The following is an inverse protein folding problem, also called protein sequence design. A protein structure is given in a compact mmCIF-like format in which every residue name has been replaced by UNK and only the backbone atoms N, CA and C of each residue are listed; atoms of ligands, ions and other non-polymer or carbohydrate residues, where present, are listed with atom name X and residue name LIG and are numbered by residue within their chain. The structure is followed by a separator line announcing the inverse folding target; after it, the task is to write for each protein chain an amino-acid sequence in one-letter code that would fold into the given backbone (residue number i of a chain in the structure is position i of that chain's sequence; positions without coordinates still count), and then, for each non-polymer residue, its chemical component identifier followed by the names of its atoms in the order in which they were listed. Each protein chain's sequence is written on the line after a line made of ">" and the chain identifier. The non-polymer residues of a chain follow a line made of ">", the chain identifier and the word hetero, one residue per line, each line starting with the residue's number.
data_IF_205084178131
#
_entry.id   IF_205084178131
#
_cell.length_a   1.000
_cell.length_b   1.000
_cell.length_c   1.000
_cell.angle_alpha   90.00
_cell.angle_beta   90.00
_cell.angle_gamma   90.00
#
_symmetry.space_group_name_H-M   'P 1'
#
loop_
_entity.id
_entity.type
_entity.pdbx_description
1 polymer ?
#
# COMPACT_ATOMS: atom_id res chain seq x y z
N UNK A 1 -12.37 11.95 72.15
CA UNK A 1 -11.53 12.53 73.27
C UNK A 1 -10.15 13.50 72.30
N UNK A 2 -10.15 14.66 72.23
CA UNK A 2 -8.66 15.29 71.58
C UNK A 2 -8.68 15.14 69.93
N UNK A 3 -9.30 16.00 69.30
CA UNK A 3 -8.12 17.29 69.06
C UNK A 3 -6.82 17.16 67.95
N UNK A 4 -7.50 17.62 66.49
CA UNK A 4 -6.45 18.78 65.85
C UNK A 4 -4.85 18.21 65.52
N UNK A 5 -4.73 18.49 64.37
CA UNK A 5 -3.34 19.83 63.87
C UNK A 5 -3.55 19.24 62.38
N UNK A 6 -3.60 19.99 61.06
CA UNK A 6 -3.27 20.54 60.18
C UNK A 6 -1.93 20.99 59.89
N UNK A 7 -0.88 20.55 58.75
CA UNK A 7 0.34 20.95 58.33
C UNK A 7 0.03 21.75 56.77
N UNK A 8 0.92 22.25 56.62
CA UNK A 8 0.88 23.86 55.60
C UNK A 8 1.72 23.28 54.35
N UNK A 9 0.93 23.83 53.39
CA UNK A 9 1.89 24.00 51.95
C UNK A 9 2.58 25.06 52.14
N UNK A 10 3.74 25.14 51.17
CA UNK A 10 5.31 25.37 50.98
C UNK A 10 5.15 25.59 49.45
N UNK A 11 5.20 26.71 48.74
CA UNK A 11 5.56 26.68 47.28
C UNK A 11 6.54 27.53 47.29
N UNK A 12 7.72 27.20 46.39
CA UNK A 12 9.44 28.27 46.08
C UNK A 12 8.17 29.03 44.88
N UNK A 13 8.50 30.56 44.74
CA UNK A 13 8.59 31.53 44.28
C UNK A 13 9.92 31.72 43.82
N UNK A 14 10.54 32.69 42.87
CA UNK A 14 11.76 32.86 42.20
C UNK A 14 12.35 32.73 41.11
N UNK A 15 12.85 33.76 39.82
CA UNK A 15 12.43 34.94 39.90
C UNK A 15 12.67 35.70 37.70
N UNK A 16 11.57 36.19 37.71
CA UNK A 16 11.90 36.76 36.21
C UNK A 16 12.70 37.76 35.96
N UNK A 17 13.73 37.62 34.43
CA UNK A 17 14.67 38.45 34.76
C UNK A 17 14.12 38.77 33.37
N UNK A 18 14.32 39.86 32.65
CA UNK A 18 14.24 40.53 31.48
C UNK A 18 15.57 40.77 30.87
N UNK A 19 15.90 40.92 29.74
CA UNK A 19 16.57 41.99 28.63
C UNK A 19 16.55 41.21 27.36
N UNK A 20 15.94 42.30 26.65
CA UNK A 20 16.16 43.41 25.93
C UNK A 20 16.61 42.94 24.61
N UNK A 21 16.66 42.82 23.11
CA UNK A 21 17.10 43.11 22.22
C UNK A 21 18.30 44.16 22.00
N UNK A 22 19.02 42.88 20.12
CA UNK A 22 19.48 44.00 19.39
C UNK A 22 21.25 43.99 19.34
N UNK A 23 21.94 44.07 18.39
CA UNK A 23 23.18 44.34 17.72
C UNK A 23 24.09 43.75 18.32
N UNK A 24 25.10 43.02 17.72
CA UNK A 24 26.28 43.54 16.87
C UNK A 24 26.69 42.16 16.05
N UNK A 25 27.15 43.33 14.51
CA UNK A 25 27.38 42.98 13.38
C UNK A 25 28.86 42.57 13.18
N UNK A 26 29.10 42.08 11.95
CA UNK A 26 30.41 41.49 10.89
C UNK A 26 31.91 40.93 11.85
N UNK A 27 32.18 40.26 11.05
CA UNK A 27 33.61 39.56 11.15
C UNK A 27 33.83 38.30 10.26
N UNK A 28 33.96 38.49 8.96
CA UNK A 28 35.07 38.19 8.44
C UNK A 28 35.45 36.98 7.76
N UNK A 29 35.57 36.82 6.65
CA UNK A 29 36.62 35.96 5.18
C UNK A 29 37.58 35.34 5.81
N UNK A 30 38.42 34.03 5.06
CA UNK A 30 39.63 33.43 4.63
C UNK A 30 40.05 31.93 4.95
N UNK A 31 40.19 31.55 4.08
CA UNK A 31 41.35 31.00 3.37
C UNK A 31 41.49 29.52 2.42
N UNK A 32 41.46 30.32 1.08
CA UNK A 32 42.35 28.63 0.82
C UNK A 32 43.92 29.05 0.46
N UNK A 33 44.66 28.51 0.19
CA UNK A 33 45.08 28.73 -1.43
C UNK A 33 46.24 27.17 -1.15
N UNK A 34 47.01 27.14 -2.45
CA UNK A 34 46.81 27.18 -3.72
C UNK A 34 47.36 26.31 -4.60
N UNK A 35 47.47 26.46 -5.88
CA UNK A 35 47.87 25.68 -7.28
C UNK A 35 48.96 25.11 -7.41
N UNK A 36 49.39 24.73 -8.14
CA UNK A 36 50.80 24.32 -9.18
C UNK A 36 50.14 23.59 -10.30
N UNK A 37 50.40 24.11 -11.65
CA UNK A 37 50.05 23.86 -13.65
C UNK A 37 51.46 22.83 -13.54
N UNK A 38 50.52 22.39 -14.87
CA UNK A 38 51.33 22.81 -16.00
C UNK A 38 51.57 21.49 -17.45
N UNK A 39 50.87 22.28 -18.66
CA UNK A 39 51.40 22.49 -19.97
C UNK A 39 51.73 20.63 -20.70
N UNK A 40 51.17 20.87 -21.94
CA UNK A 40 51.77 19.87 -22.95
C UNK A 40 51.44 18.65 -23.68
N UNK A 41 50.70 19.74 -25.02
CA UNK A 41 50.45 18.81 -25.77
C UNK A 41 50.87 17.86 -26.89
N UNK A 42 49.83 17.31 -27.84
CA UNK A 42 50.10 16.27 -28.86
C UNK A 42 50.87 16.10 -30.23
N UNK A 43 51.30 15.67 -30.82
CA UNK A 43 51.17 14.98 -31.80
C UNK A 43 50.70 13.22 -32.04
N UNK A 44 50.12 12.85 -33.34
CA UNK A 44 49.83 11.71 -34.08
C UNK A 44 50.53 12.15 -35.55
N UNK A 45 51.00 11.14 -36.45
CA UNK A 45 50.58 9.58 -36.87
C UNK A 45 51.93 9.01 -37.23
N UNK A 46 52.15 7.91 -37.62
CA UNK A 46 52.60 7.23 -38.84
C UNK A 46 52.18 5.61 -39.16
N UNK A 47 51.54 5.14 -40.23
CA UNK A 47 51.18 3.49 -40.75
C UNK A 47 52.53 2.78 -40.72
N UNK A 48 52.00 1.63 -40.89
CA UNK A 48 51.98 0.64 -41.99
C UNK A 48 52.19 -0.62 -41.27
N UNK A 49 50.97 -1.84 -41.94
CA UNK A 49 51.10 -2.96 -42.63
C UNK A 49 51.12 -3.94 -41.66
N UNK A 50 50.00 -5.21 -41.70
CA UNK A 50 49.68 -6.61 -42.37
C UNK A 50 50.80 -7.57 -41.34
N UNK A 51 49.77 -8.30 -40.16
CA UNK A 51 49.60 -9.75 -41.16
C UNK A 51 49.18 -10.11 -40.32
N UNK A 52 48.12 -11.74 -39.83
CA UNK A 52 48.18 -12.50 -39.89
C UNK A 52 46.92 -13.07 -38.61
N UNK A 53 46.60 -14.03 -39.25
CA UNK A 53 45.24 -14.60 -38.70
C UNK A 53 45.58 -14.85 -37.38
N UNK A 54 44.77 -15.33 -36.87
CA UNK A 54 44.50 -16.65 -35.30
C UNK A 54 43.34 -16.75 -34.25
N UNK A 55 42.41 -16.73 -34.26
CA UNK A 55 41.03 -17.18 -33.23
C UNK A 55 41.05 -17.37 -31.93
N UNK A 56 40.47 -16.93 -31.59
CA UNK A 56 39.58 -16.73 -30.04
C UNK A 56 38.90 -17.64 -29.95
N UNK A 57 38.63 -18.29 -29.10
CA UNK A 57 38.01 -19.49 -28.10
C UNK A 57 38.54 -19.91 -26.73
N UNK A 58 38.56 -19.30 -25.56
CA UNK A 58 38.05 -19.52 -24.31
C UNK A 58 38.11 -18.11 -23.44
N UNK A 59 36.89 -18.62 -23.18
CA UNK A 59 36.45 -18.73 -21.65
C UNK A 59 35.74 -18.08 -21.16
N UNK A 60 35.12 -18.39 -20.01
CA UNK A 60 34.42 -17.66 -18.58
C UNK A 60 33.61 -16.79 -18.05
N UNK A 61 32.39 -16.92 -18.06
CA UNK A 61 31.87 -16.47 -16.30
C UNK A 61 31.88 -14.92 -16.02
N UNK A 62 30.73 -14.71 -15.24
CA UNK A 62 30.25 -14.06 -14.47
C UNK A 62 29.99 -12.22 -14.72
N UNK A 63 28.92 -12.04 -14.45
CA UNK A 63 28.51 -10.87 -14.69
C UNK A 63 27.26 -10.40 -13.53
N UNK A 64 27.32 -9.64 -12.74
CA UNK A 64 26.37 -9.25 -11.87
C UNK A 64 26.28 -8.14 -12.74
N UNK A 65 25.02 -7.33 -13.08
CA UNK A 65 24.36 -6.04 -13.64
C UNK A 65 23.21 -5.63 -12.24
N UNK A 66 24.08 -4.25 -11.72
CA UNK A 66 22.30 -3.32 -11.31
C UNK A 66 22.60 -2.72 -12.53
N UNK A 67 21.18 -1.62 -12.29
CA UNK A 67 20.58 -0.74 -12.19
C UNK A 67 21.41 -0.17 -13.78
N UNK A 68 20.19 0.03 -14.83
CA UNK A 68 19.97 1.48 -15.53
C UNK A 68 18.60 2.13 -15.30
N UNK A 69 19.05 3.40 -14.87
CA UNK A 69 17.69 4.64 -14.35
C UNK A 69 17.32 5.17 -15.62
N UNK A 70 15.91 5.12 -15.74
CA UNK A 70 15.27 6.03 -16.69
C UNK A 70 15.34 7.32 -16.91
N UNK A 71 16.62 8.07 -17.42
CA UNK A 71 16.44 9.80 -17.44
C UNK A 71 16.05 10.30 -18.64
N UNK A 72 14.46 11.14 -19.13
CA UNK A 72 14.04 11.73 -20.23
C UNK A 72 12.31 12.32 -20.07
N UNK A 73 12.79 13.33 -19.25
CA UNK A 73 12.78 14.98 -19.95
C UNK A 73 11.07 15.27 -20.81
N UNK A 74 10.17 15.67 -19.91
CA UNK A 74 9.16 16.10 -20.56
C UNK A 74 9.47 16.98 -22.05
N UNK A 75 8.83 16.93 -23.13
CA UNK A 75 8.27 18.05 -24.17
C UNK A 75 7.04 17.45 -25.10
N UNK A 76 6.47 18.11 -24.61
CA UNK A 76 4.76 18.06 -25.16
C UNK A 76 4.97 18.31 -26.78
N UNK A 77 4.41 18.18 -27.19
CA UNK A 77 4.33 18.25 -28.97
C UNK A 77 3.41 17.30 -29.47
N UNK A 78 2.26 17.74 -30.15
CA UNK A 78 0.75 16.93 -30.52
C UNK A 78 1.07 16.09 -31.91
N UNK A 79 0.55 15.13 -31.90
CA UNK A 79 0.10 14.35 -33.66
C UNK A 79 -0.98 13.39 -32.96
N UNK A 80 -2.32 13.39 -33.68
CA UNK A 80 -3.24 11.88 -33.64
C UNK A 80 -2.38 10.93 -33.87
N UNK A 81 -2.94 10.25 -33.07
CA UNK A 81 -2.81 8.58 -33.48
C UNK A 81 -3.69 7.72 -33.71
N UNK A 82 -4.74 7.31 -34.21
CA UNK A 82 -5.93 6.65 -34.29
C UNK A 82 -5.80 5.32 -33.32
N UNK A 83 -6.33 5.26 -32.39
CA UNK A 83 -6.43 4.20 -31.91
C UNK A 83 -7.00 2.96 -32.36
N UNK A 84 -6.54 1.81 -31.98
CA UNK A 84 -7.64 0.64 -32.22
C UNK A 84 -8.69 0.55 -31.27
N UNK A 85 -10.27 0.31 -31.81
CA UNK A 85 -11.20 -0.18 -30.79
C UNK A 85 -11.16 -0.91 -29.29
N UNK A 86 -12.07 -0.22 -28.16
CA UNK A 86 -11.27 -0.63 -27.28
C UNK A 86 -12.10 -1.95 -26.65
N UNK A 87 -10.42 -3.06 -25.93
CA UNK A 87 -10.99 -4.44 -25.46
C UNK A 87 -11.80 -4.48 -24.42
N UNK A 88 -12.89 -4.79 -24.70
CA UNK A 88 -13.78 -5.03 -24.02
C UNK A 88 -13.43 -6.03 -22.93
N UNK A 89 -13.65 -5.29 -21.88
CA UNK A 89 -13.01 -5.89 -20.17
C UNK A 89 -13.53 -7.77 -20.22
N UNK A 90 -12.40 -8.25 -19.90
CA UNK A 90 -12.84 -9.82 -19.81
C UNK A 90 -13.57 -9.76 -18.64
N UNK A 91 -14.82 -9.30 -18.42
CA UNK A 91 -16.24 -10.15 -18.25
C UNK A 91 -15.56 -11.64 -18.68
N UNK A 92 -15.24 -12.46 -18.06
CA UNK A 92 -15.20 -13.94 -18.30
C UNK A 92 -16.81 -14.06 -18.40
N UNK A 93 -17.66 -14.25 -19.52
CA UNK A 93 -18.47 -15.08 -19.66
C UNK A 93 -18.97 -16.16 -18.42
N UNK A 94 -19.54 -15.70 -17.94
CA UNK A 94 -19.83 -16.82 -16.91
C UNK A 94 -21.16 -17.59 -17.98
N UNK A 95 -20.34 -19.00 -18.49
CA UNK A 95 -20.96 -20.10 -19.00
C UNK A 95 -21.81 -20.61 -17.44
N UNK A 96 -22.79 -20.96 -17.05
CA UNK A 96 -23.49 -21.74 -16.20
C UNK A 96 -22.63 -23.26 -16.48
N UNK A 97 -21.74 -23.24 -15.87
CA UNK A 97 -21.47 -24.66 -15.87
C UNK A 97 -22.55 -25.36 -14.76
N UNK A 98 -23.11 -26.15 -15.03
CA UNK A 98 -23.40 -26.93 -14.07
C UNK A 98 -22.48 -27.45 -13.49
N UNK A 99 -21.38 -27.51 -13.13
CA UNK A 99 -20.52 -28.62 -12.45
C UNK A 99 -20.80 -27.76 -10.84
N UNK A 100 -20.43 -28.86 -9.91
CA UNK A 100 -20.51 -28.53 -8.19
C UNK A 100 -19.66 -27.63 -8.32
N UNK A 101 -20.19 -26.41 -7.23
CA UNK A 101 -18.86 -25.92 -6.91
C UNK A 101 -17.24 -26.04 -6.32
N UNK A 102 -16.64 -25.75 -6.83
CA UNK A 102 -15.16 -26.49 -6.64
C UNK A 102 -14.77 -26.13 -4.90
N UNK A 103 -15.23 -27.58 -4.30
CA UNK A 103 -14.29 -26.89 -2.51
C UNK A 103 -12.94 -27.84 -2.73
N UNK A 104 -12.25 -26.46 -1.98
CA UNK A 104 -11.40 -26.70 -1.33
C UNK A 104 -10.93 -27.68 -0.32
N UNK A 105 -9.43 -28.27 -0.48
CA UNK A 105 -9.74 -29.95 0.74
C UNK A 105 -7.96 -29.33 1.49
N UNK A 106 -7.04 -28.14 0.88
CA UNK A 106 -5.84 -28.28 1.36
C UNK A 106 -6.30 -28.30 2.96
N UNK A 107 -5.67 -28.85 3.70
CA UNK A 107 -5.40 -28.61 5.47
C UNK A 107 -4.56 -27.79 6.13
N UNK A 108 -3.30 -27.32 5.31
CA UNK A 108 -2.37 -26.22 5.41
C UNK A 108 -3.03 -24.75 4.66
N UNK A 109 -2.18 -23.70 5.56
CA UNK A 109 -1.97 -22.48 4.81
C UNK A 109 -1.26 -22.47 3.33
N UNK A 110 -0.41 -23.83 3.34
CA UNK A 110 -0.13 -23.59 2.07
C UNK A 110 0.19 -25.64 1.49
N UNK A 111 -0.59 -25.40 0.26
CA UNK A 111 -0.44 -27.00 -0.36
C UNK A 111 0.92 -27.76 -0.16
N UNK A 112 0.79 -28.70 -0.07
CA UNK A 112 1.95 -29.59 0.20
C UNK A 112 2.62 -30.41 -0.75
N UNK A 113 2.48 -30.11 -2.37
CA UNK A 113 3.02 -30.08 -3.45
C UNK A 113 3.59 -28.82 -3.88
N UNK A 114 3.14 -27.75 -3.98
CA UNK A 114 3.71 -26.39 -3.53
C UNK A 114 4.39 -26.15 -2.71
N UNK A 115 4.24 -26.60 -1.30
CA UNK A 115 5.51 -26.36 -0.54
C UNK A 115 6.97 -27.10 -0.52
N UNK A 116 6.73 -28.48 -1.21
CA UNK A 116 8.22 -29.05 -1.68
C UNK A 116 8.44 -28.44 -2.86
N UNK A 117 7.46 -27.88 -4.11
CA UNK A 117 8.28 -27.60 -5.18
C UNK A 117 9.13 -26.08 -4.84
N UNK A 118 8.45 -25.13 -3.65
CA UNK A 118 9.22 -24.04 -3.26
C UNK A 118 10.81 -24.66 -2.56
N UNK A 119 10.97 -25.38 -1.99
CA UNK A 119 12.06 -26.01 -1.18
C UNK A 119 12.99 -26.00 -2.25
N UNK A 120 12.89 -26.88 -3.02
CA UNK A 120 13.05 -27.75 -4.14
C UNK A 120 14.06 -26.35 -5.14
N UNK A 121 13.23 -25.38 -5.53
CA UNK A 121 13.22 -24.30 -5.98
C UNK A 121 13.86 -23.03 -5.05
N UNK A 122 13.89 -23.36 -4.12
CA UNK A 122 14.78 -22.35 -2.92
C UNK A 122 13.67 -20.83 -2.93
N UNK A 123 12.80 -20.99 -3.21
CA UNK A 123 11.58 -19.70 -3.67
C UNK A 123 10.59 -20.06 -2.21
N UNK A 124 11.33 -19.59 -1.32
CA UNK A 124 10.80 -19.10 0.14
C UNK A 124 11.21 -17.92 0.95
N UNK A 125 9.73 -17.08 1.12
CA UNK A 125 10.34 -16.00 1.99
C UNK A 125 10.53 -15.87 3.09
N UNK A 126 11.27 -15.03 3.51
CA UNK A 126 12.34 -14.76 4.82
C UNK A 126 11.24 -15.59 6.35
N UNK A 127 9.65 -15.31 6.20
CA UNK A 127 8.52 -15.76 7.17
C UNK A 127 8.74 -17.02 7.17
N UNK A 128 8.89 -17.84 5.95
CA UNK A 128 8.47 -19.24 5.59
C UNK A 128 9.69 -20.26 5.86
N UNK A 129 10.69 -19.76 6.72
CA UNK A 129 12.11 -20.68 6.72
C UNK A 129 12.06 -21.24 7.88
N UNK A 130 12.11 -22.15 8.44
CA UNK A 130 12.98 -22.92 9.69
C UNK A 130 14.54 -22.81 9.95
N UNK A 131 14.54 -21.94 10.77
CA UNK A 131 15.95 -21.33 11.64
C UNK A 131 16.32 -20.62 10.18
N UNK A 132 15.97 -19.53 9.60
CA UNK A 132 16.68 -18.99 8.46
C UNK A 132 17.08 -19.78 7.65
N UNK A 133 16.85 -21.06 7.61
CA UNK A 133 17.22 -22.08 6.19
C UNK A 133 16.90 -21.38 5.18
N UNK A 134 17.05 -21.03 3.76
CA UNK A 134 16.38 -21.03 2.51
C UNK A 134 16.07 -21.81 1.41
N UNK A 135 16.34 -23.19 2.25
CA UNK A 135 16.42 -24.39 1.69
C UNK A 135 15.47 -25.36 2.38
N UNK A 136 14.40 -24.94 4.09
CA UNK A 136 13.97 -25.38 4.65
C UNK A 136 12.48 -24.54 4.90
N UNK A 137 11.23 -25.05 5.31
CA UNK A 137 10.33 -24.76 5.11
C UNK A 137 9.11 -26.22 6.36
N UNK A 138 8.42 -25.27 6.78
CA UNK A 138 7.82 -26.60 7.58
C UNK A 138 6.04 -26.12 7.45
N UNK A 139 5.22 -26.69 7.56
CA UNK A 139 3.61 -26.82 7.09
C UNK A 139 2.98 -25.60 8.20
N UNK A 140 3.60 -24.91 9.48
CA UNK A 140 3.06 -24.23 10.13
C UNK A 140 3.60 -22.48 9.30
N UNK A 141 4.55 -22.36 8.68
CA UNK A 141 5.41 -21.20 8.53
C UNK A 141 4.69 -21.21 6.59
N UNK A 142 4.67 -21.98 5.65
CA UNK A 142 4.63 -21.61 4.34
C UNK A 142 3.26 -21.26 4.22
N UNK A 143 2.77 -19.91 3.43
CA UNK A 143 1.96 -19.85 2.68
C UNK A 143 1.43 -20.05 1.40
N UNK A 144 0.63 -20.14 1.01
CA UNK A 144 0.11 -20.17 -0.35
C UNK A 144 0.47 -19.38 -1.43
N UNK A 145 1.83 -19.07 -2.02
CA UNK A 145 1.97 -17.83 -3.26
C UNK A 145 0.60 -17.72 -4.08
N UNK A 146 0.70 -16.41 -4.81
CA UNK A 146 -0.24 -16.07 -5.53
C UNK A 146 -0.01 -16.56 -7.17
N UNK A 147 -0.83 -17.84 -7.64
CA UNK A 147 -0.81 -17.65 -9.35
C UNK A 147 -1.10 -16.82 -10.16
N UNK A 148 -0.29 -16.49 -11.08
CA UNK A 148 -1.04 -15.79 -11.91
C UNK A 148 -1.67 -16.02 -12.89
N UNK A 149 -1.26 -17.68 -13.56
CA UNK A 149 -1.93 -18.19 -14.63
C UNK A 149 -2.85 -19.54 -13.79
N UNK A 150 -4.30 -19.29 -13.70
CA UNK A 150 -4.81 -20.44 -13.30
C UNK A 150 -5.07 -21.30 -14.79
N UNK A 151 -4.59 -22.58 -14.97
CA UNK A 151 -5.13 -23.68 -15.89
C UNK A 151 -5.93 -23.81 -15.02
N UNK A 152 -7.67 -23.98 -15.32
CA UNK A 152 -8.37 -24.90 -15.23
C UNK A 152 -8.47 -26.38 -15.29
N UNK A 153 -7.35 -27.11 -16.18
CA UNK A 153 -7.62 -28.45 -16.68
C UNK A 153 -6.63 -28.71 -15.31
N UNK A 154 -5.92 -28.15 -14.98
CA UNK A 154 -4.95 -28.51 -13.83
C UNK A 154 -5.12 -28.76 -12.20
N UNK A 155 -6.30 -27.52 -11.57
CA UNK A 155 -6.34 -27.36 -10.29
C UNK A 155 -6.77 -28.68 -9.53
N UNK A 156 -6.24 -29.31 -9.05
CA UNK A 156 -6.75 -30.32 -7.40
C UNK A 156 -7.66 -29.69 -6.55
N UNK A 157 -8.40 -30.20 -6.10
CA UNK A 157 -9.16 -29.91 -4.76
C UNK A 157 -8.04 -29.58 -3.50
N UNK A 158 -7.04 -30.86 -3.92
CA UNK A 158 -6.20 -30.46 -2.73
C UNK A 158 -4.92 -29.53 -2.63
N UNK A 159 -5.17 -28.21 -3.81
CA UNK A 159 -4.40 -27.23 -4.22
C UNK A 159 -5.07 -26.18 -4.07
N UNK A 160 -6.65 -26.10 -3.29
CA UNK A 160 -7.18 -25.16 -3.05
C UNK A 160 -7.44 -25.30 -1.36
N UNK A 161 -7.11 -24.30 -0.37
CA UNK A 161 -7.63 -24.15 0.52
C UNK A 161 -9.33 -23.93 1.04
N UNK A 162 -9.99 -24.37 1.99
CA UNK A 162 -10.92 -24.28 2.04
C UNK A 162 -11.15 -23.05 2.65
N UNK A 163 -12.57 -22.68 3.51
CA UNK A 163 -13.02 -22.06 3.94
C UNK A 163 -12.48 -21.51 5.65
N UNK A 164 -12.00 -22.26 6.15
CA UNK A 164 -11.62 -22.13 7.88
C UNK A 164 -10.22 -22.56 7.51
N UNK A 165 -9.62 -22.68 6.23
CA UNK A 165 -7.93 -22.50 6.30
C UNK A 165 -7.86 -21.16 6.41
N UNK A 166 -8.47 -20.62 5.09
CA UNK A 166 -8.29 -19.37 4.60
C UNK A 166 -8.48 -17.72 5.86
N UNK A 167 -9.41 -18.11 6.32
CA UNK A 167 -9.65 -17.37 7.64
C UNK A 167 -8.04 -17.43 8.46
N UNK A 168 -8.14 -18.98 9.05
CA UNK A 168 -6.53 -19.19 9.51
C UNK A 168 -5.20 -18.19 9.10
N UNK A 169 -5.14 -18.54 7.65
CA UNK A 169 -4.22 -17.90 7.28
C UNK A 169 -4.38 -16.24 6.98
N UNK A 170 -5.16 -16.09 6.67
CA UNK A 170 -5.32 -14.41 6.85
C UNK A 170 -5.44 -13.89 8.60
N UNK A 171 -5.64 -14.44 9.52
CA UNK A 171 -5.10 -14.39 11.35
C UNK A 171 -3.81 -14.48 10.98
N UNK A 172 -3.32 -15.74 10.45
CA UNK A 172 -1.63 -15.54 10.95
C UNK A 172 -0.73 -14.38 9.84
N UNK A 173 -1.52 -14.16 8.68
CA UNK A 173 -1.01 -13.11 7.89
C UNK A 173 -0.70 -11.25 8.98
N UNK A 174 -2.21 -11.60 9.90
CA UNK A 174 -2.51 -10.35 10.58
C UNK A 174 -1.57 -10.20 11.49
N UNK A 175 -1.24 -11.19 12.04
CA UNK A 175 -0.10 -11.34 13.70
C UNK A 175 1.10 -11.05 12.86
N UNK A 176 1.49 -11.30 11.38
CA UNK A 176 2.86 -10.42 11.09
C UNK A 176 2.66 -9.43 10.59
N UNK A 177 1.65 -8.59 10.18
CA UNK A 177 1.78 -7.29 10.02
C UNK A 177 2.11 -6.34 11.01
N UNK A 178 1.97 -7.20 12.56
CA UNK A 178 1.80 -6.15 13.59
C UNK A 178 3.15 -6.91 14.50
N UNK A 179 4.03 -7.88 13.94
CA UNK A 179 5.34 -8.00 14.62
C UNK A 179 6.04 -6.94 13.94
N UNK A 180 7.24 -6.53 14.34
CA UNK A 180 8.23 -5.59 14.47
C UNK A 180 9.65 -6.12 13.77
N UNK A 181 10.03 -7.50 13.76
CA UNK A 181 11.02 -8.10 13.82
C UNK A 181 11.26 -7.87 12.00
N UNK A 182 10.86 -7.31 11.08
CA UNK A 182 11.65 -6.63 9.94
C UNK A 182 11.09 -5.55 8.91
N UNK A 183 11.51 -4.92 8.23
CA UNK A 183 11.39 -4.29 7.28
C UNK A 183 9.91 -4.11 6.93
N UNK A 184 9.03 -2.65 6.88
CA UNK A 184 7.48 -2.84 6.49
C UNK A 184 7.42 -3.34 5.41
N UNK A 185 8.22 -3.04 4.07
CA UNK A 185 8.42 -3.14 2.81
C UNK A 185 8.82 -4.41 2.52
N UNK A 186 9.30 -5.67 3.25
CA UNK A 186 9.15 -7.34 3.26
C UNK A 186 7.99 -7.67 3.76
N UNK A 187 7.56 -7.42 4.97
CA UNK A 187 6.23 -7.36 5.47
C UNK A 187 5.09 -7.31 4.49
N UNK A 188 4.94 -5.92 3.49
CA UNK A 188 3.64 -5.74 2.44
C UNK A 188 4.21 -6.83 1.69
N UNK A 189 5.02 -6.54 0.85
CA UNK A 189 5.57 -7.12 -0.20
C UNK A 189 5.45 -9.22 0.09
N UNK A 190 5.26 -10.01 0.90
CA UNK A 190 4.91 -11.37 1.66
C UNK A 190 3.38 -10.82 1.40
N UNK A 191 2.64 -10.41 2.61
CA UNK A 191 1.32 -10.21 2.78
C UNK A 191 0.33 -9.83 1.42
N UNK A 192 1.08 -8.83 0.89
CA UNK A 192 -0.10 -8.22 -0.34
C UNK A 192 0.27 -9.77 -1.34
N UNK A 193 1.23 -10.68 -1.55
CA UNK A 193 1.00 -11.66 -2.31
C UNK A 193 0.43 -13.05 -1.76
N UNK A 194 0.33 -12.75 -0.39
CA UNK A 194 -0.67 -13.92 0.07
C UNK A 194 -2.30 -13.56 0.00
N UNK A 195 -2.50 -12.01 0.65
CA UNK A 195 -3.51 -11.89 0.50
C UNK A 195 -4.14 -12.40 -1.11
N UNK A 196 -3.80 -11.90 -1.83
CA UNK A 196 -3.85 -12.26 -2.93
C UNK A 196 -4.24 -13.27 -3.91
N UNK A 197 -3.53 -14.40 -3.00
CA UNK A 197 -3.90 -16.07 -3.18
C UNK A 197 -4.86 -16.30 -1.98
N UNK A 198 -5.08 -15.90 -0.71
CA UNK A 198 -6.72 -16.20 -0.18
C UNK A 198 -7.29 -15.39 -0.90
N UNK A 199 -7.71 -14.73 -1.64
CA UNK A 199 -8.53 -14.30 -2.36
C UNK A 199 -9.15 -14.88 -3.84
N UNK A 200 -7.85 -15.38 -4.18
CA UNK A 200 -8.34 -16.37 -5.67
C UNK A 200 -8.73 -17.70 -5.03
N UNK A 201 -8.23 -18.38 -4.15
CA UNK A 201 -8.68 -19.54 -3.57
C UNK A 201 -10.12 -19.16 -3.05
N UNK A 202 -11.16 -17.99 -2.62
CA UNK A 202 -12.26 -17.63 -2.17
C UNK A 202 -13.05 -17.86 -3.77
N UNK A 203 -12.40 -16.93 -4.86
CA UNK A 203 -13.17 -16.92 -6.00
C UNK A 203 -13.02 -17.65 -6.59
N UNK A 204 -12.22 -18.62 -6.74
CA UNK A 204 -12.18 -19.95 -7.41
C UNK A 204 -13.44 -20.89 -6.79
N UNK A 205 -13.72 -20.95 -5.51
CA UNK A 205 -14.56 -21.81 -5.16
C UNK A 205 -15.79 -21.30 -4.49
N UNK A 206 -15.94 -19.62 -5.79
CA UNK A 206 -17.64 -19.14 -5.63
C UNK A 206 -18.05 -18.61 -4.09
N UNK A 207 -17.07 -18.73 -3.50
CA UNK A 207 -17.63 -18.55 -1.73
C UNK A 207 -18.26 -17.19 -1.67
N UNK A 208 -19.16 -16.84 -1.06
CA UNK A 208 -19.85 -15.77 -0.97
C UNK A 208 -20.80 -16.14 0.30
N UNK A 209 -20.14 -15.28 1.80
CA UNK A 209 -20.98 -15.65 2.90
C UNK A 209 -20.33 -14.63 3.66
N UNK A 210 -21.05 -14.41 4.98
CA UNK A 210 -20.31 -13.61 6.02
C UNK A 210 -18.90 -13.64 6.58
N UNK A 211 -18.67 -15.05 6.36
CA UNK A 211 -16.74 -15.39 6.86
C UNK A 211 -15.76 -14.70 5.48
N UNK A 212 -16.17 -15.14 4.51
CA UNK A 212 -15.51 -14.41 3.27
C UNK A 212 -15.75 -12.84 3.27
N UNK A 213 -16.74 -12.29 3.28
CA UNK A 213 -17.07 -11.02 3.51
C UNK A 213 -15.49 -10.67 4.56
N UNK A 214 -16.03 -11.19 5.77
CA UNK A 214 -14.88 -10.73 6.69
C UNK A 214 -13.29 -10.88 6.26
N UNK A 215 -13.16 -11.85 5.56
CA UNK A 215 -11.47 -12.10 5.02
C UNK A 215 -11.11 -10.93 4.18
N UNK A 216 -12.52 -10.59 3.13
CA UNK A 216 -12.06 -9.17 2.15
C UNK A 216 -11.87 -8.35 2.88
N UNK A 217 -12.88 -7.83 4.05
CA UNK A 217 -12.63 -6.67 4.78
C UNK A 217 -11.60 -6.84 5.07
N UNK A 218 -10.60 -7.78 5.96
CA UNK A 218 -9.21 -7.48 6.09
C UNK A 218 -8.49 -7.39 5.20
N UNK A 219 -8.46 -7.87 4.45
CA UNK A 219 -7.75 -7.37 3.09
C UNK A 219 -7.84 -6.41 2.75
N UNK A 220 -8.73 -5.39 2.53
CA UNK A 220 -8.57 -4.22 2.59
C UNK A 220 -8.23 -3.25 3.45
N UNK A 221 -8.52 -3.59 5.00
CA UNK A 221 -8.28 -2.83 5.87
C UNK A 221 -6.49 -2.47 5.55
N UNK A 222 -5.99 -4.16 5.52
CA UNK A 222 -4.74 -4.47 5.47
C UNK A 222 -4.02 -3.35 4.20
N UNK A 223 -4.43 -3.13 2.87
CA UNK A 223 -4.08 -2.14 1.80
C UNK A 223 -4.05 -0.97 2.71
N UNK A 224 -5.53 -0.40 3.48
CA UNK A 224 -5.18 0.95 4.00
C UNK A 224 -4.11 1.13 4.62
N UNK A 225 -4.32 0.70 5.81
CA UNK A 225 -3.06 0.51 6.66
C UNK A 225 -1.08 0.45 5.78
N UNK A 226 -1.38 -0.12 4.52
CA UNK A 226 0.03 -0.39 3.94
C UNK A 226 -0.06 0.97 2.95
N UNK A 227 -1.18 1.50 2.46
CA UNK A 227 -1.05 2.66 1.61
C UNK A 227 -0.57 4.04 2.62
N UNK A 228 -0.87 3.87 4.04
CA UNK A 228 -0.49 5.04 4.92
C UNK A 228 1.08 4.83 4.91
N UNK A 229 1.28 3.28 5.77
CA UNK A 229 2.80 3.61 5.65
C UNK A 229 3.89 3.16 4.74
N UNK A 230 3.41 2.93 3.59
CA UNK A 230 4.07 3.22 2.22
C UNK A 230 4.71 4.87 1.76
N UNK A 231 3.68 5.17 1.88
CA UNK A 231 3.39 7.02 1.72
C UNK A 231 4.26 7.60 3.05
N UNK A 232 4.71 7.42 3.45
CA UNK A 232 5.41 7.84 5.01
C UNK A 232 7.41 7.51 4.12
N UNK A 233 7.22 6.20 3.76
CA UNK A 233 8.58 5.92 3.38
C UNK A 233 8.57 6.28 2.08
N UNK A 234 7.82 7.49 1.21
CA UNK A 234 7.87 7.53 -0.13
C UNK A 234 9.17 8.72 -0.76
N UNK A 235 9.57 8.99 -0.21
CA UNK A 235 11.06 9.71 -0.49
C UNK A 235 12.08 9.09 -1.55
N UNK A 236 11.42 7.66 -2.03
CA UNK A 236 12.38 7.09 -3.03
C UNK A 236 11.57 7.00 -4.17
N UNK A 237 11.87 6.63 -5.37
CA UNK A 237 11.34 6.56 -6.52
C UNK A 237 10.65 5.12 -6.96
N UNK A 238 11.23 3.82 -5.98
CA UNK A 238 10.64 3.10 -6.10
C UNK A 238 9.29 2.48 -5.37
N UNK A 239 9.07 3.35 -4.24
CA UNK A 239 8.04 3.55 -2.92
C UNK A 239 6.86 3.92 -3.84
N UNK A 240 6.58 4.87 -5.20
CA UNK A 240 5.86 5.56 -6.08
C UNK A 240 5.50 4.44 -6.64
N UNK A 241 5.94 3.22 -7.39
CA UNK A 241 5.39 1.93 -7.60
C UNK A 241 5.12 0.93 -6.90
N UNK A 242 5.44 0.45 -5.44
CA UNK A 242 4.24 -0.07 -4.88
C UNK A 242 3.09 0.48 -4.09
N UNK A 243 3.05 1.54 -3.92
CA UNK A 243 2.18 2.90 -3.90
C UNK A 243 0.66 2.74 -4.44
N UNK A 244 1.12 2.56 -5.98
CA UNK A 244 0.37 2.65 -6.90
C UNK A 244 -0.41 0.57 -7.14
N UNK A 245 0.54 -0.54 -7.01
CA UNK A 245 0.46 -1.53 -7.16
C UNK A 245 -0.49 -1.77 -5.43
N UNK A 246 -0.25 -1.48 -4.60
CA UNK A 246 -1.26 -1.38 -3.09
C UNK A 246 -2.42 -1.09 -3.72
N UNK A 247 -2.77 -0.03 -4.28
CA UNK A 247 -3.95 0.61 -4.19
C UNK A 247 -4.71 0.37 -5.57
N UNK A 248 -4.42 -0.52 -6.54
CA UNK A 248 -4.79 -0.87 -7.32
C UNK A 248 -5.47 -2.37 -7.12
N UNK A 249 -4.75 -3.65 -6.25
CA UNK A 249 -5.07 -4.41 -5.91
C UNK A 249 -6.40 -4.09 -4.40
N UNK A 250 -6.38 -2.98 -3.96
CA UNK A 250 -7.11 -2.84 -2.94
C UNK A 250 -8.18 -2.17 -4.26
N UNK A 251 -8.43 -1.53 -4.50
CA UNK A 251 -9.65 -1.02 -5.79
C UNK A 251 -10.37 -2.78 -6.20
N UNK A 252 -9.54 -3.54 -6.65
CA UNK A 252 -9.89 -4.52 -7.41
C UNK A 252 -10.68 -5.91 -5.85
N UNK A 253 -10.05 -5.05 -4.82
CA UNK A 253 -10.51 -6.00 -3.10
C UNK A 253 -11.78 -5.62 -3.32
N UNK A 254 -11.78 -4.14 -3.19
CA UNK A 254 -12.97 -3.42 -2.83
C UNK A 254 -14.50 -3.78 -4.01
N UNK A 255 -14.33 -3.73 -5.11
CA UNK A 255 -14.82 -3.98 -5.90
C UNK A 255 -15.92 -5.50 -5.91
N UNK A 256 -14.63 -6.56 -5.62
CA UNK A 256 -15.37 -7.72 -5.27
C UNK A 256 -16.17 -8.10 -3.98
N UNK A 257 -15.67 -7.01 -3.41
CA UNK A 257 -16.38 -6.90 -1.91
C UNK A 257 -17.84 -6.62 -2.19
N UNK A 258 -17.73 -5.97 -3.04
CA UNK A 258 -19.34 -5.03 -3.56
C UNK A 258 -20.17 -6.21 -3.94
N UNK A 259 -19.61 -6.77 -5.05
CA UNK A 259 -20.11 -7.79 -5.49
C UNK A 259 -20.90 -8.94 -4.91
N UNK A 260 -19.93 -9.11 -3.78
CA UNK A 260 -20.94 -10.22 -2.85
C UNK A 260 -22.02 -9.38 -1.44
N UNK A 261 -21.83 -8.28 -1.01
CA UNK A 261 -22.79 -7.22 -0.57
C UNK A 261 -24.08 -7.14 -1.54
N UNK A 262 -23.55 -7.04 -3.19
CA UNK A 262 -24.85 -7.32 -3.58
C UNK A 262 -25.56 -8.84 -3.51
N UNK A 263 -25.10 -9.52 -3.41
CA UNK A 263 -25.08 -11.16 -3.64
C UNK A 263 -25.93 -11.24 -2.48
N UNK A 264 -25.43 -10.76 -1.15
CA UNK A 264 -25.68 -11.63 0.26
C UNK A 264 -27.14 -10.16 0.08
N UNK A 265 -27.36 -9.23 -0.21
CA UNK A 265 -28.75 -8.54 -0.31
C UNK A 265 -29.73 -9.42 -0.43
N UNK A 266 -29.79 -10.05 -2.08
CA UNK A 266 -30.68 -10.74 -2.17
C UNK A 266 -31.39 -11.94 -1.46
N UNK A 267 -30.54 -12.51 -0.23
CA UNK A 267 -30.58 -13.22 0.59
C UNK A 267 -30.97 -13.13 1.83
N UNK A 268 -30.12 -11.63 2.36
CA UNK A 268 -30.47 -11.39 3.91
C UNK A 268 -30.43 -9.87 3.82
N UNK A 269 -30.73 -9.55 4.83
CA UNK A 269 -30.74 -7.76 4.89
C UNK A 269 -29.22 -7.31 5.13
N UNK A 270 -29.30 -5.69 5.52
CA UNK A 270 -28.26 -4.74 4.80
C UNK A 270 -26.75 -4.76 6.37
N UNK A 271 -25.77 -4.87 5.78
CA UNK A 271 -24.79 -5.16 6.85
C UNK A 271 -24.53 -3.56 7.19
N UNK A 272 -24.14 -3.64 8.30
CA UNK A 272 -24.38 -1.84 8.93
C UNK A 272 -22.82 -1.37 8.45
N UNK A 273 -22.26 -2.28 8.37
CA UNK A 273 -20.53 -1.57 7.50
C UNK A 273 -20.11 -1.44 6.22
N UNK A 274 -21.35 -1.93 5.70
CA UNK A 274 -20.68 -1.70 3.88
C UNK A 274 -21.04 -0.24 3.65
N UNK A 275 -21.42 0.81 4.30
CA UNK A 275 -21.34 1.88 3.60
C UNK A 275 -19.97 2.32 3.81
N UNK A 276 -19.08 2.35 5.25
CA UNK A 276 -17.67 2.05 5.48
C UNK A 276 -17.01 2.02 4.00
N UNK A 277 -16.91 0.67 3.84
CA UNK A 277 -16.40 0.23 2.84
C UNK A 277 -16.46 0.80 1.09
N UNK A 278 -17.85 1.53 1.11
CA UNK A 278 -18.34 2.07 -0.24
C UNK A 278 -17.68 3.78 -0.05
N UNK A 279 -17.74 4.30 0.91
CA UNK A 279 -16.71 5.51 1.55
C UNK A 279 -15.07 5.30 0.91
N UNK A 280 -14.67 4.41 1.30
CA UNK A 280 -13.42 4.12 0.78
C UNK A 280 -12.80 4.20 -0.26
N UNK A 281 -13.87 3.51 -1.45
CA UNK A 281 -13.49 3.56 -2.58
C UNK A 281 -14.37 5.22 -3.32
N UNK A 282 -14.64 5.93 -2.34
CA UNK A 282 -14.63 7.11 -3.14
C UNK A 282 -13.70 8.14 -2.75
N UNK A 283 -12.95 7.90 -1.06
CA UNK A 283 -11.97 8.63 -0.93
C UNK A 283 -10.82 8.24 -1.73
N UNK A 284 -10.58 7.14 -2.43
CA UNK A 284 -9.44 6.42 -2.75
C UNK A 284 -9.20 7.71 -4.26
N UNK A 285 -10.80 7.66 -4.70
CA UNK A 285 -10.75 8.86 -6.06
C UNK A 285 -9.97 10.33 -5.79
N UNK A 286 -9.43 10.59 -4.65
CA UNK A 286 -9.07 11.80 -4.33
C UNK A 286 -7.33 11.96 -5.07
N UNK A 287 -6.64 10.33 -4.92
CA UNK A 287 -5.20 10.66 -5.88
C UNK A 287 -5.15 10.58 -7.11
N UNK A 288 -4.07 11.53 -7.50
CA UNK A 288 -4.03 12.11 -9.10
C UNK A 288 -3.63 10.65 -9.52
N UNK A 289 -3.12 9.52 -9.13
CA UNK A 289 -2.51 8.27 -9.77
C UNK A 289 -3.28 6.87 -9.75
N UNK A 290 -4.64 7.14 -9.43
CA UNK A 290 -5.53 5.87 -9.76
C UNK A 290 -5.61 5.15 -11.24
N UNK A 291 -5.28 3.80 -10.91
CA UNK A 291 -5.92 3.20 -12.42
C UNK A 291 -7.05 3.62 -12.69
N UNK A 292 -7.01 4.69 -14.26
CA UNK A 292 -8.22 4.92 -14.41
C UNK A 292 -9.65 3.90 -14.33
N UNK A 293 -10.78 4.27 -13.61
CA UNK A 293 -11.66 3.48 -13.48
C UNK A 293 -12.68 3.21 -15.39
N UNK A 294 -13.05 2.16 -15.43
CA UNK A 294 -13.46 1.79 -17.03
C UNK A 294 -15.11 2.83 -17.51
N UNK A 295 -15.65 3.46 -16.12
CA UNK A 295 -16.45 4.37 -16.08
C UNK A 295 -16.41 5.04 -15.17
N UNK A 296 -17.15 6.35 -15.13
CA UNK A 296 -17.34 7.44 -14.56
C UNK A 296 -17.78 7.03 -13.07
N UNK A 297 -16.69 7.49 -11.94
CA UNK A 297 -17.63 7.76 -10.60
C UNK A 297 -19.08 8.00 -10.55
N UNK A 298 -19.88 9.19 -11.40
CA UNK A 298 -20.95 9.26 -11.44
C UNK A 298 -21.85 7.83 -12.11
N UNK A 299 -21.76 7.40 -12.91
CA UNK A 299 -21.84 6.15 -13.04
C UNK A 299 -22.38 5.22 -12.07
N UNK A 300 -21.02 4.81 -11.48
CA UNK A 300 -21.29 4.31 -10.75
C UNK A 300 -21.74 4.45 -9.18
N UNK A 301 -22.32 5.99 -9.05
CA UNK A 301 -23.18 6.17 -8.21
C UNK A 301 -24.55 5.87 -8.08
N UNK A 302 -24.85 6.43 -9.53
CA UNK A 302 -26.10 5.75 -9.50
C UNK A 302 -26.63 4.46 -10.19
N UNK A 303 -25.96 3.32 -9.27
CA UNK A 303 -26.01 1.79 -9.16
C UNK A 303 -25.86 1.47 -7.62
N UNK A 304 -25.84 2.57 -7.18
CA UNK A 304 -25.89 2.09 -5.57
C UNK A 304 -27.33 2.56 -4.98
N UNK A 305 -27.60 1.67 -3.82
CA UNK A 305 -28.82 1.83 -3.15
C UNK A 305 -28.57 3.37 -2.19
N UNK A 306 -29.77 4.09 -2.37
CA UNK A 306 -30.35 5.45 -1.76
C UNK A 306 -30.09 5.41 -0.12
N UNK A 307 -29.78 3.88 0.70
CA UNK A 307 -29.55 3.86 1.81
C UNK A 307 -28.01 4.27 2.16
N UNK A 308 -27.14 3.49 1.10
CA UNK A 308 -25.44 3.68 1.14
C UNK A 308 -25.51 4.94 0.87
N UNK A 309 -26.44 5.59 -0.61
CA UNK A 309 -25.77 7.00 -0.43
C UNK A 309 -26.20 7.93 0.57
N UNK A 310 -26.81 7.73 1.20
CA UNK A 310 -27.37 8.64 2.21
C UNK A 310 -26.40 8.46 3.85
N UNK A 311 -26.15 7.55 4.01
CA UNK A 311 -25.60 7.03 4.84
C UNK A 311 -24.50 7.99 5.36
N UNK A 312 -23.95 8.08 6.56
CA UNK A 312 -22.93 9.29 7.40
C UNK A 312 -21.45 9.25 6.12
N UNK A 313 -21.45 7.93 5.98
CA UNK A 313 -19.75 7.62 6.05
C UNK A 313 -19.78 7.93 4.50
N UNK A 314 -20.91 7.69 3.28
CA UNK A 314 -21.15 8.04 2.21
C UNK A 314 -20.86 9.85 1.86
N UNK A 315 -21.59 10.04 2.63
CA UNK A 315 -21.96 11.57 3.08
C UNK A 315 -20.51 12.69 3.21
N UNK A 316 -19.76 12.22 4.06
CA UNK A 316 -18.70 12.24 4.61
C UNK A 316 -17.31 12.19 3.49
N UNK A 317 -17.43 11.35 3.06
CA UNK A 317 -16.53 10.89 1.85
C UNK A 317 -16.80 11.99 0.60
N UNK A 318 -17.96 11.74 0.04
CA UNK A 318 -18.45 12.88 -0.97
C UNK A 318 -18.01 14.14 -0.81
N UNK A 319 -18.09 14.57 0.41
CA UNK A 319 -17.92 16.43 0.91
C UNK A 319 -16.47 16.23 0.75
N UNK A 320 -15.35 15.26 1.54
CA UNK A 320 -14.14 15.61 1.76
C UNK A 320 -13.66 15.66 -0.01
N UNK A 321 -14.10 14.98 -1.10
CA UNK A 321 -13.64 14.59 -2.23
C UNK A 321 -13.86 16.17 -2.90
N UNK A 322 -15.47 16.62 -2.51
CA UNK A 322 -15.60 17.61 -3.41
C UNK A 322 -15.06 19.12 -2.52
N UNK A 323 -13.93 19.09 -1.49
CA UNK A 323 -13.30 20.34 -0.84
C UNK A 323 -12.36 20.12 -1.49
N UNK A 324 -11.58 18.97 -1.00
CA UNK A 324 -10.55 18.55 -2.13
C UNK A 324 -10.14 18.77 -3.75
N UNK A 325 -11.25 18.91 -3.79
CA UNK A 325 -11.10 18.93 -5.73
C UNK A 325 -11.48 20.54 -6.00
N UNK A 326 -12.45 21.61 -4.90
CA UNK A 326 -12.53 22.93 -4.71
C UNK A 326 -11.35 23.64 -4.29
N UNK A 327 -10.43 23.42 -3.46
CA UNK A 327 -9.16 23.87 -2.76
C UNK A 327 -9.65 24.14 -1.74
N UNK A 328 -11.20 23.64 -0.66
CA UNK A 328 -11.57 24.21 0.15
C UNK A 328 -10.75 23.46 1.56
N UNK A 329 -9.95 24.22 1.56
CA UNK A 329 -8.78 22.93 2.58
C UNK A 329 -9.18 23.20 4.30
N UNK A 330 -9.47 24.42 4.50
CA UNK A 330 -10.14 24.49 5.58
C UNK A 330 -11.10 23.56 6.10
N UNK A 331 -12.49 23.91 5.17
CA UNK A 331 -13.00 22.98 5.70
C UNK A 331 -12.86 20.86 5.58
N UNK A 332 -12.01 20.58 4.60
CA UNK A 332 -11.83 19.43 4.42
C UNK A 332 -10.93 19.43 5.82
N UNK A 333 -9.74 20.06 6.20
CA UNK A 333 -9.29 19.31 7.33
C UNK A 333 -10.43 19.72 8.88
N UNK A 334 -11.20 20.44 9.20
CA UNK A 334 -12.20 20.34 10.02
C UNK A 334 -12.77 18.99 9.90
N UNK A 335 -13.50 19.07 8.79
CA UNK A 335 -14.24 17.81 8.91
C UNK A 335 -13.87 16.56 8.92
N UNK A 336 -12.54 16.09 8.50
CA UNK A 336 -11.43 14.92 8.80
C UNK A 336 -11.40 14.91 10.72
N UNK A 337 -10.79 15.91 10.76
CA UNK A 337 -10.76 15.86 12.77
C UNK A 337 -11.87 15.54 13.58
N UNK A 338 -12.98 16.14 12.85
CA UNK A 338 -14.40 16.11 13.84
C UNK A 338 -15.17 14.47 13.45
N UNK A 339 -15.57 14.30 12.30
CA UNK A 339 -16.21 13.18 11.05
C UNK A 339 -15.11 12.18 10.72
N UNK A 340 -14.23 11.73 10.55
CA UNK A 340 -13.29 10.96 10.34
C UNK A 340 -13.12 9.28 10.94
N UNK A 341 -13.78 8.40 10.27
CA UNK A 341 -13.02 6.89 10.88
C UNK A 341 -11.75 6.99 11.00
N UNK A 342 -11.43 6.06 11.93
CA UNK A 342 -9.88 5.73 11.73
C UNK A 342 -9.09 5.54 10.66
N UNK A 343 -9.78 4.33 9.60
CA UNK A 343 -9.93 3.90 8.21
C UNK A 343 -9.93 4.84 7.38
N UNK A 344 -11.15 5.77 7.19
CA UNK A 344 -10.78 6.51 6.31
C UNK A 344 -9.53 7.83 6.74
N UNK A 345 -9.28 8.60 7.63
CA UNK A 345 -8.23 8.90 8.14
C UNK A 345 -6.74 8.14 7.47
N UNK A 346 -6.54 6.84 7.93
CA UNK A 346 -5.18 6.81 7.53
C UNK A 346 -5.36 6.30 5.71
N UNK A 347 -6.50 6.38 5.38
CA UNK A 347 -6.60 6.60 3.74
C UNK A 347 -5.97 7.77 2.94
N UNK A 348 -7.05 9.25 3.69
CA UNK A 348 -6.76 10.22 3.60
C UNK A 348 -5.69 11.19 4.01
N UNK A 349 -4.93 10.50 4.80
CA UNK A 349 -3.35 11.09 5.13
C UNK A 349 -2.61 10.89 4.01
N UNK A 350 -1.98 10.60 3.18
CA UNK A 350 -1.02 10.68 2.22
C UNK A 350 -1.43 11.40 1.13
N UNK A 351 -2.66 12.38 1.18
CA UNK A 351 -3.21 13.32 0.30
C UNK A 351 -3.34 14.53 0.85
N UNK A 352 -3.00 14.46 2.64
CA UNK A 352 -2.65 15.41 3.28
C UNK A 352 -1.37 16.03 3.18
N UNK A 353 -0.35 15.87 2.70
CA UNK A 353 1.38 15.70 2.72
C UNK A 353 1.27 16.71 1.38
N UNK A 354 0.71 16.32 0.03
CA UNK A 354 0.68 16.71 -1.22
C UNK A 354 0.03 18.02 -1.31
N UNK A 355 -0.67 18.78 -0.28
CA UNK A 355 -1.65 20.03 -0.23
C UNK A 355 -0.15 20.96 -0.11
N UNK A 356 -0.03 21.97 -0.26
CA UNK A 356 1.61 22.59 -0.72
C UNK A 356 1.86 23.39 1.02
N UNK A 357 3.28 23.32 1.29
CA UNK A 357 3.50 24.12 2.21
C UNK A 357 2.99 26.18 2.20
N UNK A 358 2.53 26.23 0.95
CA UNK A 358 1.95 27.99 1.23
C UNK A 358 0.53 27.77 1.45
N UNK A 359 -0.24 27.13 1.35
CA UNK A 359 -1.74 26.63 1.87
C UNK A 359 -1.95 26.52 3.70
N UNK A 360 -0.42 25.51 4.14
CA UNK A 360 -0.09 25.17 5.73
C UNK A 360 -0.08 26.40 6.34
N UNK A 361 -0.63 27.74 6.19
CA UNK A 361 -0.91 28.80 7.13
C UNK A 361 -1.97 28.32 7.88
N UNK A 362 -3.27 27.35 7.73
CA UNK A 362 -3.56 27.19 8.72
C UNK A 362 -3.16 25.66 9.51
N UNK A 363 -1.94 26.07 9.68
CA UNK A 363 -1.08 24.50 10.27
C UNK A 363 -1.29 25.05 11.92
N UNK A 364 -1.90 26.04 12.72
CA UNK A 364 -1.91 26.10 14.24
C UNK A 364 -3.44 25.05 14.82
N UNK A 365 -3.83 25.27 13.61
CA UNK A 365 -5.15 23.87 13.80
C UNK A 365 -5.22 22.47 13.54
N UNK A 366 -3.86 22.52 12.99
CA UNK A 366 -3.53 20.78 12.68
C UNK A 366 -1.77 20.74 13.80
N UNK A 367 -1.91 21.51 14.48
CA UNK A 367 -0.91 20.89 15.62
C UNK A 367 -1.68 20.22 16.73
N UNK A 368 -2.80 20.86 16.92
CA UNK A 368 -3.73 19.52 17.73
C UNK A 368 -4.24 18.82 17.18
N UNK A 369 -4.33 18.34 15.53
CA UNK A 369 -4.32 17.31 15.21
C UNK A 369 -3.18 16.43 14.65
N UNK A 370 -2.04 17.25 14.87
CA UNK A 370 -1.00 16.19 14.70
C UNK A 370 -0.51 15.53 16.33
N UNK A 371 -1.14 16.15 17.18
CA UNK A 371 -0.74 16.18 18.46
C UNK A 371 -1.91 14.82 19.00
N UNK A 372 -2.71 15.14 18.44
CA UNK A 372 -3.90 13.63 18.55
C UNK A 372 -3.71 12.50 17.79
N UNK A 373 -2.76 12.58 16.47
CA UNK A 373 -2.40 11.94 15.81
C UNK A 373 -1.09 11.43 16.49
N UNK A 374 -0.32 12.25 17.15
CA UNK A 374 0.87 10.98 17.97
C UNK A 374 0.42 10.65 19.23
N UNK A 375 -0.33 11.11 19.90
CA UNK A 375 -1.10 10.67 20.53
C UNK A 375 -1.94 8.83 20.11
N UNK A 376 -2.93 9.40 19.39
CA UNK A 376 -3.52 7.90 18.88
C UNK A 376 -1.83 6.69 18.62
N UNK A 377 -1.70 7.22 17.43
CA UNK A 377 -0.24 6.28 17.13
C UNK A 377 0.32 5.72 18.24
N UNK A 378 0.96 6.38 19.04
CA UNK A 378 1.57 5.91 20.23
C UNK A 378 1.00 4.89 21.47
N UNK A 379 -0.81 5.29 21.42
CA UNK A 379 -1.43 4.52 21.71
C UNK A 379 -1.83 2.68 21.78
N UNK A 380 -1.80 3.38 19.96
CA UNK A 380 -1.80 1.43 18.98
C UNK A 380 -0.83 0.55 18.98
N UNK A 381 0.38 1.57 19.69
CA UNK A 381 1.65 0.57 19.40
C UNK A 381 2.02 0.16 20.45
N UNK A 382 1.16 0.33 21.96
CA UNK A 382 1.65 -0.24 23.01
C UNK A 382 0.17 -1.69 23.80
#
# INVERSE_FOLDING_TARGET
>A
TGKRKAGQIIQPKVKRGKLSTAQVKRGILSNLPPEVAARGEAPQPSMDRRDGAGNRGRSYARGNARGRGWRGRCEDRGRPSTQPPPSTASAAAVIPSDAPPVVGTCPDMCPATERAQRERLRDLAVFERVCSDPMRTSRSLAVKKFCRTISSTGIQASDIRPLPVLRETMDYLWHLLNSSEYPFEIVHDFIFDRTRSVRQDLSIQNLVNDQAIGIYEDVIKFHILSHQRLARSCQDSDASSLCYLNTEQMMKCLLSLFDMYHTIHKINSQSNKEAEYYSFFVLLHMGCKIPKMANSLSFWYSQLPASIVRSKEMIFARTILRCYHLGNFKRFFCMIADEATELQLCLVEPFLNEVSPEESLFFPICIDFWARFIYAAFISNF
#
